data_IF_667751078742
#
_entry.id   IF_667751078742
#
_cell.length_a   1.000
_cell.length_b   1.000
_cell.length_c   1.000
_cell.angle_alpha   90.00
_cell.angle_beta   90.00
_cell.angle_gamma   90.00
#
_symmetry.space_group_name_H-M   'P 1'
#
loop_
_entity.id
_entity.type
_entity.pdbx_description
1 polymer ?
#
# COMPACT_ATOMS: atom_id res chain seq x y z
N UNK A 1 17.95 0.71 -20.35
CA UNK A 1 17.64 0.33 -18.77
C UNK A 1 16.38 1.49 -18.48
N UNK A 2 15.13 0.81 -18.43
CA UNK A 2 14.14 1.73 -17.87
C UNK A 2 13.97 2.03 -16.84
N UNK A 3 14.89 2.95 -16.01
CA UNK A 3 14.77 3.44 -15.15
C UNK A 3 13.43 4.66 -15.19
N UNK A 4 12.22 4.32 -13.53
CA UNK A 4 11.13 4.74 -13.36
C UNK A 4 11.69 6.13 -13.64
N UNK A 5 10.03 6.68 -13.85
CA UNK A 5 10.12 8.29 -13.76
C UNK A 5 10.30 9.16 -12.38
N UNK A 6 10.64 9.59 -12.02
CA UNK A 6 10.90 10.48 -11.04
C UNK A 6 9.74 10.27 -9.60
N UNK A 7 8.68 10.61 -10.23
CA UNK A 7 7.39 10.02 -9.62
C UNK A 7 7.08 8.80 -9.64
N UNK A 8 7.86 7.82 -10.08
CA UNK A 8 7.34 6.56 -9.60
C UNK A 8 6.95 5.65 -8.15
N UNK A 9 7.67 6.09 -7.31
CA UNK A 9 8.20 5.71 -6.31
C UNK A 9 6.11 6.60 -5.73
N UNK A 10 6.58 7.46 -5.54
CA UNK A 10 4.84 8.17 -5.16
C UNK A 10 3.85 7.28 -5.58
N UNK A 11 3.91 7.20 -7.23
CA UNK A 11 2.68 6.32 -7.52
C UNK A 11 2.23 5.16 -7.43
N UNK A 12 3.61 4.23 -7.15
CA UNK A 12 3.31 2.96 -6.29
C UNK A 12 2.62 3.21 -4.94
N UNK A 13 3.37 4.50 -3.67
CA UNK A 13 2.55 4.10 -2.41
C UNK A 13 1.31 4.55 -3.07
N UNK A 14 0.76 5.96 -3.39
CA UNK A 14 -0.58 5.83 -4.15
C UNK A 14 -1.73 4.67 -4.07
N UNK A 15 -1.18 3.98 -5.20
CA UNK A 15 -1.55 2.93 -5.48
C UNK A 15 -2.25 1.89 -4.22
N UNK A 16 -0.77 1.53 -4.01
CA UNK A 16 -1.09 1.22 -2.79
C UNK A 16 -2.19 1.21 -1.45
N UNK A 17 -2.03 2.31 -1.38
CA UNK A 17 -3.22 3.28 -0.31
C UNK A 17 -4.73 3.04 -0.97
N UNK A 18 -4.72 2.93 -1.91
CA UNK A 18 -5.77 3.10 -2.69
C UNK A 18 -6.27 1.60 -2.86
N UNK A 19 -5.48 0.63 -3.19
CA UNK A 19 -5.82 -1.01 -3.56
C UNK A 19 -6.11 -0.75 -1.58
N UNK A 20 -5.26 -0.93 -0.98
CA UNK A 20 -5.62 -1.12 0.66
C UNK A 20 -6.78 -0.94 1.37
N UNK A 21 -7.09 0.28 0.75
CA UNK A 21 -8.36 1.06 1.34
C UNK A 21 -9.68 0.42 0.92
N UNK A 22 -9.80 0.21 -0.51
CA UNK A 22 -10.46 -0.59 -1.17
C UNK A 22 -10.79 -2.44 -0.76
N UNK A 23 -9.48 -2.43 -0.28
CA UNK A 23 -9.64 -3.82 0.23
C UNK A 23 -10.22 -4.49 1.25
N UNK A 24 -10.03 -3.68 2.20
CA UNK A 24 -10.61 -3.20 4.41
C UNK A 24 -12.08 -2.63 4.08
N UNK A 25 -12.22 -1.74 3.12
CA UNK A 25 -13.40 -1.12 3.40
C UNK A 25 -14.38 -2.02 2.81
N UNK A 26 -16.15 -1.84 3.44
CA UNK A 26 -17.00 -2.54 2.75
C UNK A 26 -17.57 -0.97 1.56
N UNK A 27 -17.64 0.02 1.96
CA UNK A 27 -18.28 0.96 0.39
C UNK A 27 -16.73 1.87 0.56
N UNK A 28 -17.13 1.47 -0.83
CA UNK A 28 -15.30 1.70 -1.57
C UNK A 28 -16.07 2.54 -2.63
N UNK A 29 -17.27 3.50 -2.90
CA UNK A 29 -17.91 4.08 -3.81
C UNK A 29 -17.49 5.89 -3.73
N UNK A 30 -16.72 5.28 -5.08
CA UNK A 30 -15.90 6.94 -5.65
C UNK A 30 -14.40 7.51 -5.28
N UNK A 31 -13.90 5.91 -4.35
CA UNK A 31 -12.92 6.61 -3.90
C UNK A 31 -11.46 6.66 -5.23
N UNK A 32 -11.91 6.10 -6.23
CA UNK A 32 -10.74 6.78 -7.15
C UNK A 32 -10.95 8.21 -7.64
N UNK A 33 -12.25 8.80 -7.15
CA UNK A 33 -13.02 10.42 -7.51
C UNK A 33 -12.16 11.23 -6.27
N UNK A 34 -12.26 10.64 -5.28
CA UNK A 34 -11.59 11.05 -3.79
C UNK A 34 -10.24 11.27 -4.25
N UNK A 35 -9.47 10.10 -3.96
CA UNK A 35 -7.96 10.43 -4.96
C UNK A 35 -6.81 11.28 -5.96
N UNK A 36 -8.04 11.15 -6.97
CA UNK A 36 -7.81 12.39 -7.81
C UNK A 36 -8.15 14.09 -7.39
N UNK A 37 -9.23 14.19 -6.28
CA UNK A 37 -9.76 14.92 -5.62
C UNK A 37 -8.33 15.76 -4.44
N UNK A 38 -7.86 14.74 -3.89
CA UNK A 38 -6.53 14.86 -2.70
C UNK A 38 -5.39 14.80 -3.56
N UNK A 39 -4.94 14.77 -4.83
CA UNK A 39 -3.79 14.82 -5.39
C UNK A 39 -4.00 16.59 -6.03
N UNK A 40 -4.63 16.86 -6.15
CA UNK A 40 -4.63 18.63 -6.70
C UNK A 40 -4.98 18.86 -7.89
N UNK A 41 -5.28 17.55 -8.93
CA UNK A 41 -5.12 17.50 -10.06
C UNK A 41 -3.72 17.07 -10.36
N UNK A 42 -2.60 17.04 -9.93
CA UNK A 42 -1.72 16.34 -10.46
C UNK A 42 -1.66 14.62 -11.14
N UNK A 43 -3.33 14.01 -10.67
CA UNK A 43 -3.24 12.91 -11.58
C UNK A 43 -4.95 12.70 -12.03
N UNK A 44 -5.27 12.89 -13.20
CA UNK A 44 -6.48 12.67 -13.88
C UNK A 44 -7.51 11.10 -13.34
N UNK A 45 -8.36 11.42 -12.99
CA UNK A 45 -9.24 10.03 -13.05
C UNK A 45 -8.60 8.69 -13.58
N UNK A 46 -8.29 9.13 -14.31
CA UNK A 46 -7.71 7.83 -16.07
C UNK A 46 -6.42 7.43 -14.99
N UNK A 47 -5.75 8.60 -14.64
CA UNK A 47 -4.19 7.98 -14.38
C UNK A 47 -4.53 7.34 -12.96
N UNK A 48 -5.69 7.68 -12.23
CA UNK A 48 -5.77 6.86 -10.49
C UNK A 48 -6.31 5.74 -10.90
N UNK A 49 -7.16 5.18 -11.95
CA UNK A 49 -7.60 3.89 -12.51
C UNK A 49 -6.52 3.42 -13.07
N UNK A 50 -5.48 3.59 -13.94
CA UNK A 50 -4.48 3.18 -14.73
C UNK A 50 -3.60 2.69 -13.79
N UNK A 51 -2.95 3.39 -12.47
CA UNK A 51 -2.49 2.99 -11.59
C UNK A 51 -2.75 1.58 -10.46
N UNK A 52 -4.10 2.26 -10.13
CA UNK A 52 -4.55 1.13 -9.60
C UNK A 52 -4.65 -0.39 -10.19
N UNK A 53 -5.28 -0.18 -11.72
CA UNK A 53 -4.64 -1.58 -12.32
C UNK A 53 -3.25 -1.91 -12.61
N UNK A 54 -2.49 -0.98 -13.17
CA UNK A 54 -1.05 -1.38 -12.90
C UNK A 54 -0.65 -1.99 -12.10
N UNK A 55 -0.83 -1.36 -10.37
CA UNK A 55 -0.40 -2.06 -9.21
C UNK A 55 -1.38 -3.62 -8.75
N UNK A 56 -2.61 -3.28 -8.80
CA UNK A 56 -2.67 -4.87 -8.76
C UNK A 56 -1.98 -5.77 -9.71
N UNK A 57 -2.11 -5.32 -11.15
CA UNK A 57 -1.42 -6.36 -12.28
C UNK A 57 0.06 -6.60 -11.66
N UNK A 58 1.00 -5.83 -10.92
CA UNK A 58 2.08 -6.09 -10.29
C UNK A 58 1.95 -6.98 -9.29
N UNK A 59 0.95 -6.93 -8.48
CA UNK A 59 1.01 -7.80 -7.13
C UNK A 59 0.07 -9.00 -8.02
N UNK A 60 -0.29 -9.39 -8.93
CA UNK A 60 -0.96 -10.79 -9.15
C UNK A 60 -2.02 -10.80 -8.80
N UNK A 61 -3.42 -9.60 -8.24
CA UNK A 61 -4.06 -9.45 -7.22
C UNK A 61 -3.74 -10.27 -6.11
N UNK A 62 -2.35 -10.85 -5.72
CA UNK A 62 -2.46 -11.36 -4.35
C UNK A 62 -2.76 -10.23 -3.30
N UNK A 63 -3.69 -9.67 -2.59
CA UNK A 63 -3.39 -8.87 -1.81
C UNK A 63 -4.01 -9.56 0.09
N UNK A 64 -3.92 -10.50 -0.43
CA UNK A 64 -4.23 -10.91 1.21
C UNK A 64 -2.73 -11.81 1.77
N UNK A 65 -2.60 -10.83 3.22
CA UNK A 65 -1.87 -11.32 3.86
C UNK A 65 -2.09 -11.59 5.30
N UNK A 66 -1.30 -12.46 5.89
CA UNK A 66 -1.60 -13.05 7.06
C UNK A 66 -0.42 -12.70 8.16
N UNK A 67 -0.73 -13.35 9.20
CA UNK A 67 -0.19 -12.39 10.48
C UNK A 67 1.66 -13.40 10.25
N UNK A 68 1.26 -14.55 9.91
CA UNK A 68 2.73 -15.58 9.58
C UNK A 68 3.17 -14.71 8.31
N UNK A 69 2.99 -14.00 7.33
CA UNK A 69 3.66 -13.73 6.27
C UNK A 69 4.38 -12.43 7.07
N UNK A 70 3.68 -11.66 8.07
CA UNK A 70 4.20 -10.19 8.19
C UNK A 70 5.72 -10.93 9.50
N UNK A 71 5.18 -11.63 10.09
CA UNK A 71 6.21 -12.07 10.84
C UNK A 71 7.75 -12.65 10.20
N UNK A 72 7.52 -13.20 9.37
CA UNK A 72 8.56 -13.78 8.22
C UNK A 72 9.04 -12.79 8.00
N UNK A 73 8.39 -11.84 6.86
CA UNK A 73 9.10 -10.38 6.40
C UNK A 73 9.94 -10.21 7.44
N UNK A 74 9.55 -10.04 8.72
CA UNK A 74 9.98 -9.18 9.64
C UNK A 74 11.08 -9.95 9.84
N UNK A 75 11.24 -10.75 10.35
CA UNK A 75 12.35 -12.19 10.27
C UNK A 75 13.64 -11.71 9.21
N UNK A 76 13.10 -12.10 7.74
CA UNK A 76 14.14 -12.11 6.78
C UNK A 76 14.69 -10.69 6.23
N UNK A 77 13.74 -9.47 6.42
CA UNK A 77 14.73 -8.09 6.86
C UNK A 77 15.33 -7.57 7.87
N UNK A 78 15.13 -8.16 9.26
CA UNK A 78 15.31 -7.28 10.60
C UNK A 78 16.59 -6.67 10.52
N UNK A 79 17.70 -7.19 9.43
CA UNK A 79 18.61 -6.00 9.47
C UNK A 79 18.63 -4.67 9.29
N UNK A 80 17.81 -4.86 7.81
CA UNK A 80 17.38 -3.21 7.34
C UNK A 80 16.40 -2.87 8.34
N UNK A 81 16.02 -3.33 8.85
CA UNK A 81 14.40 -2.87 9.90
C UNK A 81 15.28 -2.40 10.60
N UNK A 82 16.37 -2.13 11.14
CA UNK A 82 17.11 -2.07 12.38
C UNK A 82 16.95 -0.42 12.16
N UNK A 83 16.13 0.34 13.61
CA UNK A 83 16.20 1.91 14.01
C UNK A 83 14.82 2.25 13.21
N UNK A 84 13.63 1.35 12.88
CA UNK A 84 12.27 1.53 13.06
C UNK A 84 11.52 0.79 14.33
N UNK A 85 10.87 1.90 15.19
CA UNK A 85 10.67 1.43 16.41
C UNK A 85 9.03 0.80 16.39
N UNK A 86 9.26 0.20 15.01
CA UNK A 86 7.82 -0.49 14.39
C UNK A 86 8.01 -1.95 15.37
N UNK A 87 9.73 -2.37 15.38
CA UNK A 87 9.18 -3.80 15.92
C UNK A 87 8.86 -4.00 17.40
N UNK A 88 8.85 -2.84 17.87
CA UNK A 88 8.74 -2.26 19.43
C UNK A 88 7.06 -2.69 19.88
N UNK A 89 6.30 -2.50 18.58
CA UNK A 89 4.64 -2.11 18.63
C UNK A 89 3.85 -3.64 18.51
N UNK A 90 4.96 -4.08 17.32
CA UNK A 90 3.98 -5.50 16.86
C UNK A 90 4.41 -6.30 18.65
N UNK A 91 5.54 -6.55 19.09
CA UNK A 91 5.37 -7.34 20.50
C UNK A 91 4.37 -7.30 21.67
N UNK A 92 3.37 -6.30 21.83
CA UNK A 92 2.98 -6.34 22.63
C UNK A 92 1.42 -7.01 22.67
N UNK A 93 1.46 -8.27 23.06
CA UNK A 93 0.05 -8.71 22.90
C UNK A 93 -1.36 -7.84 23.50
N UNK A 94 -2.48 -7.96 22.29
CA UNK A 94 -3.83 -6.79 22.80
C UNK A 94 -3.88 -7.61 24.01
N UNK A 95 -3.35 -6.76 24.82
CA UNK A 95 -4.40 -7.60 26.23
C UNK A 95 -5.82 -6.82 26.35
N UNK A 96 -6.43 -8.01 25.95
CA UNK A 96 -8.07 -8.05 26.45
C UNK A 96 -8.77 -6.79 27.97
N UNK A 97 -9.30 -5.77 27.47
CA UNK A 97 -10.08 -5.18 28.41
C UNK A 97 -11.68 -4.57 28.17
#
# INVERSE_FOLDING_TARGET
MARGDPDTPFKIMLSALLVVKKFTDEDCVGLNRLFCRITNGLYTLKDINAMERSFLGLLKYSLFVTEEDIAQFIQCHQKELQGLDILNTASRPAVAA
#
